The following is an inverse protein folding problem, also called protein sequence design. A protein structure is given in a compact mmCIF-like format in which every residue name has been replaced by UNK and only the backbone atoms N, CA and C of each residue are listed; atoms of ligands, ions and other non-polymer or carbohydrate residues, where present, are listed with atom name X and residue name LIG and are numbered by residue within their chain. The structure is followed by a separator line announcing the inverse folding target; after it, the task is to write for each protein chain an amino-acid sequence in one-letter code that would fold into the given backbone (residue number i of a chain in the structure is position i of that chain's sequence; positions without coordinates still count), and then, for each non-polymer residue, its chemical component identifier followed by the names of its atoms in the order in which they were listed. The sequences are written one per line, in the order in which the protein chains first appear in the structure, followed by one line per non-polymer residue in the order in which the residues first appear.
data_IF_399116706642
#
_entry.id   IF_399116706642
#
_cell.length_a   1.000
_cell.length_b   1.000
_cell.length_c   1.000
_cell.angle_alpha   90.00
_cell.angle_beta   90.00
_cell.angle_gamma   90.00
#
_symmetry.space_group_name_H-M   'P 1'
#
loop_
_entity.id
_entity.type
_entity.pdbx_description
1 polymer ?
#
# COMPACT_ATOMS: atom_id res chain seq x y z
N UNK A 1 1.48 -2.80 16.75
CA UNK A 1 1.55 -3.61 15.86
C UNK A 1 3.08 -3.75 15.22
N UNK A 2 3.17 -4.71 14.99
CA UNK A 2 4.65 -4.99 13.97
C UNK A 2 4.77 -4.41 12.80
N UNK A 3 5.56 -3.65 12.27
CA UNK A 3 5.26 -2.91 11.19
C UNK A 3 5.66 -3.86 9.70
N UNK A 4 6.18 -4.92 10.08
CA UNK A 4 5.82 -5.99 8.83
C UNK A 4 4.76 -6.43 8.93
N UNK A 5 3.98 -6.58 10.03
CA UNK A 5 2.68 -6.82 10.14
C UNK A 5 1.74 -5.77 9.55
N UNK A 6 2.18 -4.67 9.20
CA UNK A 6 0.39 -3.59 8.62
C UNK A 6 1.16 -3.28 7.25
N UNK A 7 2.30 -3.53 6.79
CA UNK A 7 2.44 -3.51 5.31
C UNK A 7 2.79 -5.08 4.87
N UNK A 8 1.72 -5.04 3.84
CA UNK A 8 1.62 -6.52 3.50
C UNK A 8 2.47 -6.76 1.72
N UNK A 9 2.23 -5.90 1.08
CA UNK A 9 2.72 -6.14 -0.45
C UNK A 9 2.32 -4.85 -0.97
N UNK A 10 3.46 -4.15 -1.93
CA UNK A 10 2.98 -3.37 -2.83
C UNK A 10 2.02 -3.73 -3.73
N UNK A 11 1.39 -2.32 -4.27
CA UNK A 11 0.66 -2.23 -5.35
C UNK A 11 1.10 -1.53 -6.56
N UNK A 12 1.03 -2.99 -7.63
CA UNK A 12 2.11 -2.77 -9.06
C UNK A 12 0.13 -2.65 -9.83
N UNK A 13 -0.08 -1.04 -10.53
CA UNK A 13 -0.72 -1.09 -11.86
C UNK A 13 0.17 -0.13 -12.43
N UNK A 14 -0.85 0.54 -13.93
CA UNK A 14 -0.12 1.39 -14.64
C UNK A 14 -0.31 3.06 -13.46
N UNK A 15 -1.27 2.84 -13.43
CA UNK A 15 -1.81 3.94 -12.49
C UNK A 15 -0.69 4.49 -10.95
N UNK A 16 -0.36 3.22 -10.41
CA UNK A 16 0.80 3.20 -9.39
C UNK A 16 2.36 3.58 -9.59
N UNK A 17 2.27 3.36 -10.88
CA UNK A 17 3.53 3.67 -11.82
C UNK A 17 3.69 4.89 -11.93
N UNK A 18 2.38 5.48 -12.52
CA UNK A 18 2.29 7.27 -12.67
C UNK A 18 2.63 7.93 -11.26
N UNK A 19 2.37 7.43 -10.57
CA UNK A 19 2.03 8.16 -8.94
C UNK A 19 3.82 8.22 -8.43
N UNK A 20 4.72 6.81 -8.56
CA UNK A 20 5.91 7.25 -8.43
C UNK A 20 6.49 8.73 -8.83
N UNK A 21 6.40 9.15 -10.09
CA UNK A 21 6.84 10.68 -10.54
C UNK A 21 6.19 11.36 -9.37
N UNK A 22 5.28 11.47 -8.73
CA UNK A 22 4.96 12.32 -7.93
C UNK A 22 5.50 11.95 -6.11
N UNK A 23 6.67 11.00 -5.98
CA UNK A 23 6.74 10.14 -4.99
C UNK A 23 5.55 9.93 -4.44
N UNK A 24 4.76 9.43 -4.93
CA UNK A 24 3.26 8.49 -3.84
C UNK A 24 3.60 6.67 -4.10
N UNK A 25 3.63 6.43 -3.16
CA UNK A 25 3.74 5.07 -3.15
C UNK A 25 2.43 4.29 -2.81
N UNK A 26 2.13 3.12 -3.74
CA UNK A 26 0.82 2.20 -3.34
C UNK A 26 1.07 0.76 -2.67
N UNK A 27 0.63 0.55 -1.18
CA UNK A 27 0.71 -0.54 -0.88
C UNK A 27 -0.61 -1.27 -0.40
N UNK A 28 -0.75 -2.27 -0.01
CA UNK A 28 -2.15 -3.06 0.46
C UNK A 28 -0.87 -3.16 2.18
N UNK A 29 -2.07 -3.08 2.71
CA UNK A 29 -1.69 -2.94 4.05
C UNK A 29 -2.79 -3.44 5.24
N UNK A 30 -2.62 -3.37 6.28
CA UNK A 30 -3.66 -4.10 6.71
C UNK A 30 -5.04 -3.74 7.49
N UNK A 31 -6.16 -4.13 6.94
CA UNK A 31 -7.04 -3.84 7.43
C UNK A 31 -8.13 -2.82 8.47
N UNK A 32 -6.76 -2.95 10.14
CA UNK A 32 -7.03 -2.58 11.30
C UNK A 32 -6.16 -1.49 11.46
N UNK A 33 -4.89 -1.11 10.31
CA UNK A 33 -4.05 -0.24 10.72
C UNK A 33 -4.40 1.17 9.87
N UNK A 34 -3.84 1.50 11.27
CA UNK A 34 -4.38 3.42 10.92
C UNK A 34 -3.31 4.55 10.41
N UNK A 35 -3.64 5.08 9.64
CA UNK A 35 -2.80 6.14 9.05
C UNK A 35 -1.26 6.38 10.11
N UNK A 36 -1.39 6.86 11.22
CA UNK A 36 -0.18 6.90 11.72
C UNK A 36 0.67 5.71 12.05
N UNK A 37 0.21 4.20 11.98
CA UNK A 37 0.78 3.09 12.14
C UNK A 37 1.15 2.75 10.76
N UNK A 38 0.50 3.19 9.73
CA UNK A 38 0.96 3.02 8.00
C UNK A 38 2.29 3.73 7.68
N UNK A 39 2.58 5.19 8.32
CA UNK A 39 3.74 6.52 8.12
C UNK A 39 4.69 5.78 8.95
N UNK A 40 4.90 5.24 10.30
CA UNK A 40 5.40 4.34 11.24
C UNK A 40 6.28 3.35 10.69
N UNK A 41 5.19 2.33 9.94
CA UNK A 41 5.81 1.28 9.37
C UNK A 41 7.04 1.69 8.11
N UNK A 42 6.41 2.05 7.23
CA UNK A 42 6.67 2.59 6.42
C UNK A 42 8.47 3.64 6.35
N UNK A 43 8.41 4.47 7.23
CA UNK A 43 9.77 5.13 7.78
C UNK A 43 10.49 4.17 8.24
N UNK A 44 10.21 3.02 9.15
CA UNK A 44 11.03 2.04 10.10
C UNK A 44 11.68 1.06 9.10
N UNK A 45 10.59 0.52 8.11
CA UNK A 45 11.52 -0.48 6.74
C UNK A 45 11.86 -0.08 5.51
N UNK A 46 11.20 1.02 5.02
CA UNK A 46 12.34 1.75 4.15
C UNK A 46 13.45 2.95 4.31
N UNK A 47 13.44 3.27 5.70
CA UNK A 47 14.48 4.64 6.35
C UNK A 47 14.03 5.81 5.53
N UNK A 48 13.20 5.85 5.34
CA UNK A 48 12.39 7.44 4.43
C UNK A 48 11.63 7.99 4.88
N UNK A 49 11.39 9.48 5.27
CA UNK A 49 10.69 10.42 5.65
C UNK A 49 9.31 10.07 4.84
N UNK A 50 8.30 10.21 5.91
CA UNK A 50 6.70 10.27 5.11
C UNK A 50 6.68 11.92 5.18
N UNK A 51 5.36 12.44 4.13
CA UNK A 51 4.97 13.41 4.66
C UNK A 51 3.12 13.22 4.75
N UNK A 52 2.86 12.16 4.35
CA UNK A 52 1.39 11.94 3.83
C UNK A 52 0.92 10.58 3.47
N UNK A 53 -0.28 10.25 4.34
CA UNK A 53 -0.77 8.87 4.06
C UNK A 53 -2.17 9.07 3.80
N UNK A 54 -2.82 8.26 2.35
CA UNK A 54 -4.35 8.61 2.31
C UNK A 54 -4.49 7.37 2.13
N UNK A 55 -5.26 6.62 2.86
CA UNK A 55 -5.76 5.19 3.15
C UNK A 55 -7.62 5.06 2.43
N UNK A 56 -7.48 3.71 1.97
CA UNK A 56 -8.85 3.49 1.09
C UNK A 56 -9.21 1.97 1.43
N UNK A 57 -10.64 1.40 2.27
CA UNK A 57 -11.08 0.42 1.90
C UNK A 57 -11.45 -0.36 0.65
N UNK A 58 -10.91 -1.09 0.17
CA UNK A 58 -11.13 -1.95 -1.04
C UNK A 58 -12.45 -3.16 -0.74
N UNK A 59 -13.32 -2.82 -1.01
CA UNK A 59 -14.59 -3.76 -1.41
C UNK A 59 -14.17 -4.99 -1.85
N UNK A 60 -14.30 -6.11 -1.43
CA UNK A 60 -14.42 -7.78 -1.88
C UNK A 60 -15.62 -7.70 -3.36
N UNK A 61 -15.05 -8.52 -4.56
CA UNK A 61 -15.44 -8.56 -5.67
C UNK A 61 -15.98 -9.81 -5.38
N UNK A 62 -17.14 -9.84 -5.98
CA UNK A 62 -17.56 -11.29 -6.73
C UNK A 62 -17.06 -12.14 -7.23
N UNK A 63 -16.92 -13.79 -6.96
CA UNK A 63 -15.82 -14.50 -7.88
C UNK A 63 -16.55 -15.74 -7.75
N UNK A 64 -16.50 -16.35 -9.20
CA UNK A 64 -16.91 -17.93 -8.77
C UNK A 64 -16.32 -18.83 -9.57
N UNK A 65 -16.21 -20.23 -8.79
CA UNK A 65 -15.60 -21.13 -9.55
C UNK A 65 -16.80 -21.98 -9.75
N UNK A 66 -17.27 -22.71 -10.98
CA UNK A 66 -18.08 -23.42 -11.18
C UNK A 66 -19.01 -23.03 -10.70
N UNK A 67 -19.90 -24.23 -9.91
CA UNK A 67 -21.09 -23.62 -8.64
C UNK A 67 -20.61 -22.72 -7.46
N UNK A 68 -19.62 -22.57 -6.84
CA UNK A 68 -18.88 -22.44 -5.86
C UNK A 68 -19.06 -20.99 -6.34
N UNK A 69 -19.97 -19.80 -5.60
CA UNK A 69 -19.91 -18.39 -5.34
C UNK A 69 -19.27 -18.03 -3.94
N UNK A 70 -18.32 -17.10 -4.46
CA UNK A 70 -17.53 -16.67 -3.20
C UNK A 70 -17.09 -14.74 -3.47
N UNK A 71 -16.63 -14.48 -2.51
CA UNK A 71 -16.29 -13.10 -2.35
C UNK A 71 -14.58 -12.96 -2.63
N UNK A 72 -13.60 -11.97 -3.11
CA UNK A 72 -12.32 -11.73 -2.97
C UNK A 72 -12.16 -11.48 -1.65
N UNK A 73 -11.11 -12.22 -0.98
CA UNK A 73 -10.23 -10.96 0.56
C UNK A 73 -10.75 -9.65 0.10
N UNK A 74 -11.62 -9.05 1.17
CA UNK A 74 -11.15 -7.51 1.62
C UNK A 74 -10.02 -7.06 2.32
N UNK A 75 -9.17 -5.56 1.78
CA UNK A 75 -8.11 -5.14 1.78
C UNK A 75 -8.01 -3.53 2.16
N UNK A 76 -6.82 -3.12 2.87
CA UNK A 76 -7.03 -1.86 2.60
C UNK A 76 -5.84 -1.67 1.52
N UNK A 77 -6.36 -0.08 1.03
CA UNK A 77 -5.00 0.27 0.01
C UNK A 77 -4.80 1.89 0.68
N UNK A 78 -3.17 1.91 0.95
CA UNK A 78 -2.37 3.34 1.49
C UNK A 78 -2.00 3.88 0.38
N UNK A 79 -1.89 5.13 0.15
CA UNK A 79 -1.13 5.97 -0.98
C UNK A 79 -0.19 6.54 -0.07
N UNK A 80 0.99 6.83 0.10
CA UNK A 80 1.84 7.07 0.98
C UNK A 80 2.76 8.11 0.45
N UNK A 81 3.09 9.06 0.49
CA UNK A 81 3.88 10.64 -0.06
C UNK A 81 4.95 10.32 0.80
N UNK A 82 6.15 10.57 0.06
CA UNK A 82 7.39 10.51 0.99
C UNK A 82 7.96 12.06 0.58
N UNK A 83 9.16 12.03 1.34
CA UNK A 83 9.70 13.20 1.56
C UNK A 83 10.47 13.62 0.06
N UNK A 84 10.64 15.12 -0.50
CA UNK A 84 11.73 15.16 -1.87
C UNK A 84 12.63 14.81 -1.49
N UNK A 85 13.15 14.12 -2.34
CA UNK A 85 14.84 13.19 -2.45
C UNK A 85 14.34 11.67 -1.71
N UNK A 86 13.48 11.37 -1.29
CA UNK A 86 13.47 10.01 -0.53
C UNK A 86 12.53 9.19 -1.71
N UNK A 87 13.76 7.76 -1.91
CA UNK A 87 13.09 6.77 -3.17
C UNK A 87 13.45 5.75 -2.56
N UNK A 88 11.85 4.51 -2.53
CA UNK A 88 11.88 3.20 -2.27
C UNK A 88 12.05 2.55 -3.74
N UNK A 89 13.54 1.88 -3.52
CA UNK A 89 14.85 1.02 -4.53
C UNK A 89 13.72 0.25 -5.26
N UNK A 90 12.87 -0.74 -4.33
CA UNK A 90 11.82 -1.75 -4.81
C UNK A 90 11.01 -1.38 -6.10
N UNK A 91 10.62 0.14 -6.38
CA UNK A 91 9.81 0.39 -7.22
C UNK A 91 10.21 0.57 -8.45
N UNK A 92 11.73 0.90 -8.47
CA UNK A 92 12.36 1.22 -10.34
C UNK A 92 13.35 -0.19 -10.50
N UNK A 93 12.02 -0.59 -11.71
CA UNK A 93 12.42 -1.70 -12.54
C UNK A 93 13.91 -0.52 -13.67
N UNK A 94 15.25 -1.13 -13.67
CA UNK A 94 15.97 -0.16 -14.60
C UNK A 94 15.62 0.04 -15.70
#
# INVERSE_FOLDING_TARGET
MDARQIIIRPVISEKSYGMINQNKYCFEVHPKATKPHVSAAVEEIFKVRVIGVNTMNMKPKPKRRGVHKGLTKRWKKAVVELAPGDRIEFFGAT
#
